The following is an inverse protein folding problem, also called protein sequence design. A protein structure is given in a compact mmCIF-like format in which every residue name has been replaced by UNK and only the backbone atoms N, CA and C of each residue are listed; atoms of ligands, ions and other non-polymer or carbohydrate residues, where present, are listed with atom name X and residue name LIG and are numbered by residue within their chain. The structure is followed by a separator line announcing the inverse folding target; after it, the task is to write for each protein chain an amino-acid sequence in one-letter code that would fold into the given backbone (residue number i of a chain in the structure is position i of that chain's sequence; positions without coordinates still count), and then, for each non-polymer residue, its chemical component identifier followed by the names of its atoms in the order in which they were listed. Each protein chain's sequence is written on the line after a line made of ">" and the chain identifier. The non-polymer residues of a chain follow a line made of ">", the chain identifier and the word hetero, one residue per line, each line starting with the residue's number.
data_IF_198463598420
#
_entry.id   IF_198463598420
#
_cell.length_a   1.000
_cell.length_b   1.000
_cell.length_c   1.000
_cell.angle_alpha   90.00
_cell.angle_beta   90.00
_cell.angle_gamma   90.00
#
_symmetry.space_group_name_H-M   'P 1'
#
loop_
_entity.id
_entity.type
_entity.pdbx_description
1 polymer ?
#
# COMPACT_ATOMS: atom_id res chain seq x y z
N UNK A 1 2.36 21.61 27.39
CA UNK A 1 2.91 21.67 25.94
C UNK A 1 4.00 22.01 25.49
N UNK A 2 4.06 20.61 24.92
CA UNK A 2 5.37 20.18 23.59
C UNK A 2 4.86 19.08 23.48
N UNK A 3 4.07 18.43 22.25
CA UNK A 3 4.54 17.45 21.84
C UNK A 3 4.99 17.33 20.37
N UNK A 4 6.20 17.03 20.97
CA UNK A 4 7.27 16.62 19.63
C UNK A 4 6.98 15.84 18.70
N UNK A 5 6.24 16.54 17.71
CA UNK A 5 6.13 15.32 16.58
C UNK A 5 7.29 14.35 16.35
N UNK A 6 7.08 13.53 15.68
CA UNK A 6 8.01 12.40 15.50
C UNK A 6 8.03 12.28 13.84
N UNK A 7 8.47 12.92 13.50
CA UNK A 7 8.93 12.49 11.80
C UNK A 7 9.17 11.57 11.20
N UNK A 8 8.51 11.02 10.57
CA UNK A 8 9.02 9.46 10.02
C UNK A 8 10.02 9.61 8.82
N UNK A 9 9.85 10.56 8.23
CA UNK A 9 10.75 10.83 7.09
C UNK A 9 11.88 11.73 7.04
N UNK A 10 13.13 11.77 7.61
CA UNK A 10 13.96 13.04 8.07
C UNK A 10 14.39 14.16 7.09
N UNK A 11 13.51 15.13 6.67
CA UNK A 11 14.08 16.23 5.49
C UNK A 11 14.91 17.09 6.30
N UNK A 12 16.48 17.22 7.15
CA UNK A 12 17.30 18.02 7.00
C UNK A 12 18.95 17.38 7.40
N UNK A 13 19.76 16.76 6.48
CA UNK A 13 21.01 16.78 6.54
C UNK A 13 21.20 17.64 6.47
N UNK A 14 21.71 19.01 7.73
CA UNK A 14 22.51 19.97 8.04
C UNK A 14 23.11 19.73 9.43
N UNK A 15 24.37 19.60 9.17
CA UNK A 15 24.91 19.31 10.60
C UNK A 15 24.55 20.81 11.70
N UNK A 16 23.69 20.21 12.24
CA UNK A 16 23.74 21.17 14.01
C UNK A 16 23.26 19.82 14.55
N UNK A 17 23.95 20.40 15.89
CA UNK A 17 23.83 19.60 17.04
C UNK A 17 22.90 19.31 18.20
N UNK A 18 21.73 19.27 17.25
CA UNK A 18 20.23 18.22 17.69
C UNK A 18 20.04 16.98 17.03
N UNK A 19 20.20 16.01 17.84
CA UNK A 19 19.95 14.86 17.44
C UNK A 19 19.03 14.15 16.13
N UNK A 20 18.63 13.97 15.08
CA UNK A 20 17.70 13.99 14.22
C UNK A 20 16.74 12.50 14.31
N UNK A 21 15.27 12.91 14.62
CA UNK A 21 13.96 12.34 15.35
C UNK A 21 13.67 11.24 13.77
N UNK A 22 14.58 9.94 13.69
CA UNK A 22 14.62 9.55 12.64
C UNK A 22 13.23 8.17 13.37
N UNK A 23 11.74 8.29 12.35
CA UNK A 23 10.91 7.06 13.60
C UNK A 23 11.68 5.77 13.96
N UNK A 24 11.41 5.83 15.11
CA UNK A 24 12.05 4.38 15.88
C UNK A 24 11.01 3.90 16.39
N UNK A 25 9.82 3.86 15.28
CA UNK A 25 8.25 3.63 16.12
C UNK A 25 7.69 4.13 17.30
N UNK A 26 6.50 3.83 17.77
CA UNK A 26 6.13 4.20 18.59
C UNK A 26 6.36 4.07 20.16
N UNK A 27 6.74 5.08 21.17
CA UNK A 27 7.96 4.45 22.03
C UNK A 27 7.42 3.29 23.14
N UNK A 28 5.88 3.57 22.99
CA UNK A 28 4.88 2.63 23.83
C UNK A 28 4.94 1.05 23.08
N UNK A 29 5.34 1.06 21.95
CA UNK A 29 5.42 -0.37 21.34
C UNK A 29 6.66 -1.33 21.37
N UNK A 30 5.83 -2.44 22.34
CA UNK A 30 7.03 -3.75 22.86
C UNK A 30 7.48 -4.37 21.34
N UNK A 31 6.84 -4.32 20.43
CA UNK A 31 7.44 -4.59 18.97
C UNK A 31 7.14 -3.81 18.07
N UNK A 32 8.13 -3.73 16.82
CA UNK A 32 7.65 -2.84 15.80
C UNK A 32 7.80 -3.57 14.96
N UNK A 33 7.51 -3.85 13.77
CA UNK A 33 7.64 -4.55 12.14
C UNK A 33 8.42 -3.38 11.01
N UNK A 34 8.75 -3.86 10.45
CA UNK A 34 8.99 -2.93 8.95
C UNK A 34 8.93 -4.36 7.79
N UNK A 35 8.28 -3.72 6.81
CA UNK A 35 8.27 -4.75 5.72
C UNK A 35 8.44 -4.55 4.58
N UNK A 36 9.67 -4.93 3.83
CA UNK A 36 9.93 -4.41 2.71
C UNK A 36 9.60 -5.15 0.98
N UNK A 37 8.58 -5.17 1.22
CA UNK A 37 7.59 -6.15 0.38
C UNK A 37 7.62 -5.46 -1.06
N UNK A 38 7.51 -6.41 -2.05
CA UNK A 38 7.63 -5.46 -3.44
C UNK A 38 6.93 -4.69 -4.12
N UNK A 39 5.19 -4.68 -3.19
CA UNK A 39 3.78 -3.80 -3.40
C UNK A 39 4.70 -2.61 -2.84
N UNK A 40 5.48 -1.90 -2.16
CA UNK A 40 5.63 -1.12 -1.37
C UNK A 40 6.31 0.05 -1.99
N UNK A 41 6.21 1.33 -1.85
CA UNK A 41 6.71 2.57 -2.57
C UNK A 41 8.28 2.64 -2.12
N UNK A 42 9.04 2.06 -0.78
CA UNK A 42 10.35 1.77 -0.54
C UNK A 42 10.76 0.25 -0.65
N UNK A 43 10.49 -0.40 -1.45
CA UNK A 43 10.65 -2.08 -1.47
C UNK A 43 12.08 -2.23 -1.40
N UNK A 44 12.85 -3.75 -0.66
CA UNK A 44 14.05 -4.68 -1.05
C UNK A 44 13.56 -5.39 -1.47
N UNK A 45 12.62 -5.76 -2.41
CA UNK A 45 12.40 -6.90 -3.27
C UNK A 45 11.99 -8.06 -2.11
N UNK A 46 11.67 -7.78 -1.30
CA UNK A 46 11.39 -8.78 0.10
C UNK A 46 12.11 -8.36 1.57
N UNK A 47 12.15 -9.52 2.15
CA UNK A 47 12.53 -8.73 3.81
C UNK A 47 11.85 -8.27 5.06
N UNK A 48 11.93 -8.02 6.03
CA UNK A 48 11.24 -7.16 7.24
C UNK A 48 12.62 -7.13 8.12
N UNK A 49 12.55 -5.70 9.13
CA UNK A 49 12.83 -5.95 10.23
C UNK A 49 11.92 -5.52 11.65
N UNK A 50 12.62 -6.37 12.36
CA UNK A 50 11.78 -6.37 13.61
C UNK A 50 12.64 -5.36 14.73
N UNK A 51 12.03 -4.64 15.31
CA UNK A 51 12.59 -3.75 16.71
C UNK A 51 11.79 -4.72 18.26
N UNK A 52 12.40 -4.98 18.60
CA UNK A 52 12.00 -5.17 20.39
C UNK A 52 12.22 -4.89 20.95
N UNK A 53 11.48 -4.27 22.02
CA UNK A 53 12.05 -3.27 23.31
C UNK A 53 12.84 -4.04 24.30
N UNK A 54 11.81 -5.36 24.86
CA UNK A 54 12.55 -5.97 25.81
C UNK A 54 13.16 -6.65 25.08
N UNK A 55 14.23 -6.79 26.14
CA UNK A 55 15.95 -7.81 25.54
C UNK A 55 15.70 -9.56 25.83
N UNK A 56 14.62 -9.49 27.01
CA UNK A 56 14.13 -11.02 27.43
C UNK A 56 13.40 -11.89 26.21
N UNK A 57 12.53 -11.21 25.69
CA UNK A 57 11.59 -11.41 24.20
C UNK A 57 12.58 -11.39 23.02
N UNK A 58 13.33 -10.36 22.60
CA UNK A 58 14.37 -10.10 21.68
C UNK A 58 15.35 -11.58 21.48
N UNK A 59 15.81 -11.95 23.17
CA UNK A 59 16.93 -13.13 23.01
C UNK A 59 16.25 -14.41 22.26
N UNK A 60 14.29 -14.67 23.27
CA UNK A 60 13.69 -15.76 22.74
C UNK A 60 13.70 -15.80 21.33
N UNK A 61 13.08 -15.05 21.07
CA UNK A 61 12.39 -14.89 19.56
C UNK A 61 13.58 -14.65 18.04
N UNK A 62 14.93 -14.75 18.90
CA UNK A 62 16.12 -14.48 18.10
C UNK A 62 16.98 -16.10 18.03
N UNK A 63 16.35 -16.83 19.11
CA UNK A 63 16.57 -18.17 19.59
C UNK A 63 15.78 -19.00 18.83
N UNK A 64 14.47 -18.66 18.62
CA UNK A 64 13.55 -19.43 17.73
C UNK A 64 14.19 -18.96 16.46
N UNK A 65 14.19 -17.82 15.61
CA UNK A 65 14.56 -17.63 14.39
C UNK A 65 16.01 -18.40 14.17
N UNK A 66 16.74 -18.33 14.76
CA UNK A 66 18.06 -19.02 14.44
C UNK A 66 17.83 -20.61 13.85
N UNK A 67 16.69 -21.08 14.73
CA UNK A 67 16.85 -22.44 13.96
C UNK A 67 15.76 -22.58 12.56
N UNK A 68 14.66 -21.66 12.61
CA UNK A 68 14.34 -21.52 10.89
C UNK A 68 15.85 -21.74 9.73
N UNK A 69 15.25 -22.30 8.78
CA UNK A 69 15.99 -22.47 7.58
C UNK A 69 16.21 -21.34 6.82
N UNK A 70 17.83 -20.59 6.51
CA UNK A 70 18.01 -20.10 5.31
C UNK A 70 17.15 -20.09 4.13
N UNK A 71 16.42 -19.12 3.75
CA UNK A 71 15.96 -18.73 2.56
C UNK A 71 16.65 -19.31 1.05
N UNK A 72 16.61 -19.94 0.68
CA UNK A 72 17.28 -20.55 -1.15
C UNK A 72 17.33 -18.95 -1.82
N UNK A 73 18.64 -19.12 -2.21
CA UNK A 73 19.06 -18.12 -3.22
C UNK A 73 18.61 -18.35 -4.57
N UNK A 74 18.85 -18.69 -5.08
CA UNK A 74 17.99 -19.24 -6.92
C UNK A 74 16.43 -18.94 -6.33
N UNK A 75 15.85 -19.53 -5.60
CA UNK A 75 14.11 -19.25 -5.08
C UNK A 75 14.12 -17.45 -5.11
N UNK A 76 14.84 -16.74 -4.52
CA UNK A 76 15.23 -15.40 -4.34
C UNK A 76 15.09 -14.69 -5.74
N UNK A 77 16.40 -15.46 -6.35
CA UNK A 77 17.00 -14.83 -7.67
C UNK A 77 15.90 -15.11 -8.84
N UNK A 78 14.87 -15.92 -8.70
CA UNK A 78 13.80 -16.72 -9.27
C UNK A 78 12.93 -15.40 -9.13
N UNK A 79 12.55 -14.94 -7.89
CA UNK A 79 11.68 -13.73 -7.78
C UNK A 79 11.96 -12.22 -7.69
N UNK A 80 13.21 -12.10 -7.66
CA UNK A 80 14.02 -10.50 -8.44
C UNK A 80 13.59 -10.54 -10.17
N UNK A 81 14.21 -12.15 -10.53
CA UNK A 81 13.58 -12.12 -12.31
C UNK A 81 12.32 -11.80 -12.61
N UNK A 82 11.61 -12.17 -11.51
CA UNK A 82 10.19 -12.23 -12.31
C UNK A 82 9.33 -10.67 -11.85
N UNK A 83 9.96 -9.77 -10.65
CA UNK A 83 9.69 -8.36 -10.24
C UNK A 83 10.10 -7.71 -11.49
N UNK A 84 11.52 -7.83 -11.95
CA UNK A 84 12.11 -6.96 -12.93
C UNK A 84 11.36 -6.81 -14.14
N UNK A 85 11.17 -8.36 -14.70
CA UNK A 85 10.43 -8.50 -15.95
C UNK A 85 8.97 -7.83 -16.00
N UNK A 86 8.08 -8.33 -15.02
CA UNK A 86 6.69 -7.51 -14.46
C UNK A 86 6.79 -6.23 -14.32
N UNK A 87 7.77 -5.46 -13.84
CA UNK A 87 8.20 -3.80 -13.59
C UNK A 87 8.49 -3.32 -15.09
N UNK A 88 9.54 -3.67 -16.08
CA UNK A 88 10.04 -3.74 -16.88
C UNK A 88 8.53 -3.46 -17.65
N UNK A 89 7.75 -4.48 -17.74
CA UNK A 89 6.72 -4.72 -18.86
C UNK A 89 5.87 -3.44 -18.70
N UNK A 90 5.44 -3.34 -17.40
CA UNK A 90 4.45 -2.05 -16.94
C UNK A 90 5.07 -0.65 -17.18
N UNK A 91 6.41 -0.30 -17.21
CA UNK A 91 6.88 1.07 -16.89
C UNK A 91 7.46 1.15 -18.50
N UNK A 92 7.74 0.37 -18.96
CA UNK A 92 8.14 0.54 -20.62
C UNK A 92 6.53 0.99 -21.55
N UNK A 93 6.51 2.96 -22.32
CA UNK A 93 5.29 3.21 -22.57
C UNK A 93 5.31 1.97 -23.62
N UNK A 94 5.83 1.50 -24.86
CA UNK A 94 5.84 1.07 -25.89
C UNK A 94 5.63 -0.18 -25.77
N UNK A 95 5.92 -1.10 -24.69
CA UNK A 95 5.23 -2.23 -23.84
C UNK A 95 3.69 -2.05 -23.96
N UNK A 96 3.12 -1.39 -22.56
CA UNK A 96 2.47 -1.33 -21.97
C UNK A 96 1.08 -1.01 -22.42
N UNK A 97 1.21 0.18 -23.54
CA UNK A 97 0.45 0.93 -24.24
C UNK A 97 -0.66 -0.30 -25.21
N UNK A 98 0.09 -0.86 -26.26
CA UNK A 98 -0.34 -1.48 -26.93
C UNK A 98 -0.66 -2.98 -26.44
N UNK A 99 -0.20 -3.66 -25.07
CA UNK A 99 -0.97 -4.89 -24.45
C UNK A 99 -1.89 -4.28 -23.88
N UNK A 100 -2.28 -3.37 -23.26
CA UNK A 100 -2.76 -2.57 -22.82
C UNK A 100 -4.64 -2.13 -23.44
N UNK A 101 -4.07 -2.23 -24.78
CA UNK A 101 -4.84 -2.04 -26.07
C UNK A 101 -5.90 -3.74 -25.95
N UNK A 102 -4.42 -4.57 -26.41
CA UNK A 102 -5.50 -6.15 -26.37
C UNK A 102 -6.26 -6.25 -25.32
N UNK A 103 -5.44 -6.00 -24.54
CA UNK A 103 -5.90 -6.75 -22.89
C UNK A 103 -7.60 -6.38 -22.73
N UNK A 104 -8.13 -5.30 -23.31
CA UNK A 104 -8.81 -4.56 -22.96
C UNK A 104 -10.10 -4.42 -24.19
N UNK A 105 -9.79 -5.27 -25.68
CA UNK A 105 -10.28 -6.05 -26.55
C UNK A 105 -10.67 -7.38 -26.24
N UNK A 106 -10.14 -8.04 -25.23
CA UNK A 106 -10.01 -9.48 -24.98
C UNK A 106 -11.05 -9.41 -23.70
N UNK A 107 -11.26 -7.93 -22.62
CA UNK A 107 -12.02 -8.10 -21.70
C UNK A 107 -11.37 -8.79 -19.97
N UNK A 108 -9.23 -8.79 -20.72
CA UNK A 108 -9.14 -9.45 -19.14
C UNK A 108 -8.71 -9.06 -18.47
N UNK A 109 -8.92 -9.20 -17.18
CA UNK A 109 -8.37 -8.96 -15.60
C UNK A 109 -7.10 -8.89 -15.58
N UNK A 110 -5.94 -8.22 -16.45
CA UNK A 110 -4.85 -7.64 -15.75
C UNK A 110 -4.66 -7.14 -14.29
N UNK A 111 -5.37 -6.59 -13.58
CA UNK A 111 -5.14 -6.20 -12.45
C UNK A 111 -5.07 -7.38 -11.29
N UNK A 112 -6.10 -7.82 -11.47
CA UNK A 112 -5.99 -9.38 -11.02
C UNK A 112 -4.75 -10.05 -11.48
N UNK A 113 -4.84 -10.34 -12.15
CA UNK A 113 -3.44 -10.89 -12.62
C UNK A 113 -2.21 -10.28 -11.96
N UNK A 114 -1.58 -9.09 -12.29
CA UNK A 114 -0.77 -8.30 -12.12
C UNK A 114 -0.75 -8.93 -10.37
N UNK A 115 -1.64 -8.44 -9.67
CA UNK A 115 -1.65 -8.51 -7.92
C UNK A 115 -1.15 -9.61 -7.41
N UNK A 116 -2.20 -10.49 -8.39
CA UNK A 116 -1.62 -12.15 -7.78
C UNK A 116 -0.24 -12.76 -8.11
N UNK A 117 0.16 -12.17 -9.42
CA UNK A 117 1.94 -12.56 -9.46
C UNK A 117 2.61 -11.99 -8.52
N UNK A 118 2.29 -10.74 -8.13
CA UNK A 118 3.24 -9.78 -7.47
C UNK A 118 3.16 -10.08 -5.46
N UNK A 119 2.14 -10.87 -5.27
CA UNK A 119 2.65 -11.48 -3.98
C UNK A 119 2.85 -12.65 -3.73
N UNK A 120 4.00 -12.91 -2.74
CA UNK A 120 5.00 -13.99 -2.32
C UNK A 120 3.85 -15.55 -2.70
N UNK A 121 2.62 -15.25 -1.69
CA UNK A 121 2.23 -16.89 -1.21
C UNK A 121 0.69 -16.63 -1.58
N UNK A 122 0.49 -16.13 -2.93
CA UNK A 122 -1.14 -16.09 -3.56
C UNK A 122 -1.41 -18.08 -4.29
N UNK A 123 -0.21 -18.66 -4.23
CA UNK A 123 -0.22 -19.95 -4.78
C UNK A 123 -0.08 -20.99 -4.07
N UNK A 124 -0.01 -20.86 -2.36
CA UNK A 124 0.55 -21.58 -1.38
C UNK A 124 -0.98 -22.44 -1.08
N UNK A 125 -1.20 -23.92 -1.32
CA UNK A 125 -2.43 -25.10 -0.95
C UNK A 125 -2.71 -24.82 0.39
N UNK A 126 -2.38 -24.99 1.26
CA UNK A 126 -2.38 -25.45 2.49
C UNK A 126 -1.95 -24.11 3.46
N UNK A 127 -2.58 -24.13 4.96
CA UNK A 127 -2.10 -23.05 5.71
C UNK A 127 -0.61 -23.79 6.14
N UNK A 128 -0.74 -25.08 5.91
CA UNK A 128 0.82 -25.37 7.21
C UNK A 128 1.60 -25.05 6.08
N UNK A 129 2.09 -25.57 4.77
CA UNK A 129 2.77 -24.87 3.62
C UNK A 129 3.24 -23.07 3.89
N UNK A 130 2.03 -22.50 3.76
CA UNK A 130 2.37 -21.41 4.25
C UNK A 130 2.54 -20.65 5.26
N UNK A 131 3.04 -21.50 6.56
CA UNK A 131 3.79 -20.99 7.51
C UNK A 131 5.17 -21.83 7.35
N UNK A 132 5.50 -22.68 6.49
CA UNK A 132 6.58 -23.51 6.11
C UNK A 132 7.54 -22.24 5.81
N UNK A 133 6.58 -22.06 4.34
CA UNK A 133 7.07 -20.67 3.68
C UNK A 133 7.81 -19.63 4.34
N UNK A 134 6.93 -18.97 5.37
CA UNK A 134 6.84 -17.91 6.35
C UNK A 134 8.27 -18.15 7.02
N UNK A 135 8.53 -19.25 7.97
CA UNK A 135 9.28 -19.61 8.56
C UNK A 135 10.89 -19.72 7.83
N UNK A 136 11.60 -18.50 7.57
CA UNK A 136 12.84 -18.61 6.47
C UNK A 136 13.81 -17.14 7.39
N UNK A 137 14.84 -17.41 7.41
CA UNK A 137 16.24 -16.25 7.57
C UNK A 137 16.01 -15.87 6.20
N UNK A 138 16.23 -14.67 5.81
CA UNK A 138 16.58 -13.92 4.68
C UNK A 138 18.29 -14.62 4.09
N UNK A 139 18.15 -14.95 2.52
CA UNK A 139 19.29 -15.21 1.82
C UNK A 139 20.70 -13.93 2.12
N UNK A 140 21.88 -14.16 1.96
CA UNK A 140 22.76 -13.31 1.70
C UNK A 140 22.55 -12.34 1.03
N UNK A 141 22.22 -12.51 -0.49
CA UNK A 141 22.05 -11.44 -1.79
C UNK A 141 20.67 -10.62 -0.99
N UNK A 142 19.70 -11.05 -0.49
CA UNK A 142 18.69 -10.07 0.53
C UNK A 142 19.48 -9.31 1.14
N UNK A 143 19.88 -9.62 2.14
CA UNK A 143 20.87 -8.54 3.25
C UNK A 143 21.58 -7.50 2.72
N UNK A 144 22.40 -8.25 1.45
CA UNK A 144 23.17 -6.81 1.00
C UNK A 144 22.64 -6.03 0.09
N UNK A 145 21.32 -6.62 -0.18
CA UNK A 145 20.37 -5.32 -0.78
C UNK A 145 19.61 -4.58 0.00
N UNK A 146 19.22 -5.07 1.00
CA UNK A 146 18.56 -4.29 2.21
C UNK A 146 19.59 -3.56 2.89
N UNK A 147 20.60 -3.77 2.77
CA UNK A 147 22.34 -2.84 3.73
C UNK A 147 22.33 -1.82 2.61
N UNK A 148 21.92 -1.85 0.94
CA UNK A 148 22.53 -1.34 0.33
C UNK A 148 21.38 0.08 0.34
N UNK A 149 19.89 -0.47 0.19
CA UNK A 149 18.86 0.28 0.45
C UNK A 149 18.73 0.77 1.23
N UNK A 150 18.73 0.73 2.59
CA UNK A 150 19.00 1.56 3.86
C UNK A 150 20.48 2.54 3.64
N UNK A 151 21.29 2.32 2.76
CA UNK A 151 22.46 3.13 2.69
C UNK A 151 22.33 4.53 1.87
N UNK A 152 21.66 4.15 0.72
CA UNK A 152 21.69 4.94 -0.41
C UNK A 152 20.05 5.65 -0.82
N UNK A 153 19.02 5.26 0.20
CA UNK A 153 17.55 5.69 0.22
C UNK A 153 17.70 7.42 -0.37
N UNK A 154 16.60 7.35 -1.00
CA UNK A 154 16.24 8.71 -1.95
C UNK A 154 15.47 9.67 -1.42
N UNK A 155 15.25 10.53 -0.81
CA UNK A 155 14.22 11.05 0.33
C UNK A 155 13.67 11.95 -0.38
N UNK A 156 14.29 12.19 -1.94
CA UNK A 156 13.87 13.33 -2.89
C UNK A 156 12.51 12.71 -3.44
N UNK A 157 12.23 11.29 -4.03
CA UNK A 157 11.27 10.19 -4.29
C UNK A 157 10.09 10.76 -2.97
N UNK A 158 10.29 10.45 -2.28
CA UNK A 158 8.92 10.61 -0.94
C UNK A 158 8.68 12.20 -0.89
N UNK A 159 9.74 13.30 -1.37
CA UNK A 159 9.16 14.63 -1.36
C UNK A 159 8.21 14.55 -2.44
N UNK A 160 8.37 14.43 -3.58
CA UNK A 160 8.09 14.19 -5.40
C UNK A 160 6.64 13.68 -4.89
N UNK A 161 6.48 12.29 -4.45
CA UNK A 161 5.17 11.61 -4.17
C UNK A 161 4.33 12.24 -3.01
N UNK A 162 4.98 13.12 -2.03
CA UNK A 162 3.68 13.86 -1.27
C UNK A 162 3.40 15.42 -1.80
N UNK A 163 4.28 15.98 -2.82
CA UNK A 163 4.03 16.94 -3.60
C UNK A 163 2.61 16.82 -4.90
N UNK A 164 2.79 15.60 -5.09
CA UNK A 164 1.97 15.45 -5.96
C UNK A 164 0.57 14.88 -5.42
N UNK A 165 0.67 14.28 -4.23
CA UNK A 165 -0.67 13.77 -3.93
C UNK A 165 -0.86 15.01 -2.88
N UNK A 166 -0.43 15.90 -2.68
CA UNK A 166 -0.73 17.06 -2.20
C UNK A 166 -1.13 18.04 -3.29
N UNK A 167 -1.42 17.93 -4.51
CA UNK A 167 -1.72 18.68 -5.69
C UNK A 167 -3.02 17.81 -6.18
N UNK A 168 -3.33 16.67 -5.94
CA UNK A 168 -4.51 15.97 -6.34
C UNK A 168 -5.29 16.49 -5.44
N UNK A 169 -5.03 16.36 -4.00
CA UNK A 169 -5.92 16.33 -2.51
C UNK A 169 -6.17 17.76 -3.03
N UNK A 170 -5.35 18.84 -3.06
CA UNK A 170 -5.78 20.50 -3.11
C UNK A 170 -7.08 20.78 -4.02
N UNK A 171 -7.01 19.77 -5.42
CA UNK A 171 -7.95 19.71 -6.35
C UNK A 171 -9.27 18.82 -6.00
N UNK A 172 -9.08 17.95 -5.50
CA UNK A 172 -10.31 16.85 -4.98
C UNK A 172 -11.25 17.87 -4.19
N UNK A 173 -10.42 18.35 -3.13
CA UNK A 173 -10.95 18.50 -2.01
C UNK A 173 -12.13 19.70 -1.99
N UNK A 174 -11.95 20.31 -3.20
CA UNK A 174 -13.22 21.51 -3.50
C UNK A 174 -14.65 20.42 -4.01
N UNK A 175 -14.78 19.08 -4.16
CA UNK A 175 -15.71 18.74 -4.56
C UNK A 175 -16.56 17.82 -3.81
N UNK A 176 -17.61 18.50 -3.31
CA UNK A 176 -18.04 18.09 -2.19
C UNK A 176 -18.71 16.53 -2.28
N UNK A 177 -19.16 15.67 -3.19
CA UNK A 177 -19.24 14.57 -3.36
C UNK A 177 -18.25 13.40 -2.78
N UNK A 178 -16.87 13.49 -2.82
CA UNK A 178 -15.42 13.16 -2.48
C UNK A 178 -15.41 13.26 -1.37
N UNK A 179 -15.18 12.43 -0.39
CA UNK A 179 -14.68 12.32 1.08
C UNK A 179 -13.41 11.57 0.93
N UNK A 180 -12.21 12.67 1.72
CA UNK A 180 -11.07 12.59 1.76
C UNK A 180 -10.44 11.72 2.97
N UNK A 181 -9.77 10.78 3.19
CA UNK A 181 -9.73 9.97 4.38
C UNK A 181 -8.21 10.59 5.30
N UNK A 182 -8.16 10.56 6.36
CA UNK A 182 -6.99 10.47 6.85
C UNK A 182 -6.57 12.36 6.92
N UNK A 183 -7.73 13.15 6.77
CA UNK A 183 -7.25 14.88 6.73
C UNK A 183 -6.36 15.40 7.63
N UNK A 184 -7.18 14.42 9.03
CA UNK A 184 -6.65 15.14 10.39
C UNK A 184 -5.01 14.23 10.76
N UNK A 185 -4.36 13.39 9.95
CA UNK A 185 -3.07 12.42 10.19
C UNK A 185 -2.34 13.79 10.23
N UNK A 186 -1.52 14.01 10.81
CA UNK A 186 0.16 14.66 11.41
C UNK A 186 0.84 14.80 10.17
N UNK A 187 1.14 13.19 9.49
CA UNK A 187 2.03 13.00 8.38
C UNK A 187 0.73 11.91 7.43
N UNK A 188 1.48 12.26 6.45
CA UNK A 188 0.40 11.64 5.08
C UNK A 188 1.39 11.32 4.21
N UNK A 189 1.81 10.18 4.14
CA UNK A 189 2.93 9.80 2.95
C UNK A 189 2.45 9.14 1.80
N UNK A 190 0.91 9.30 1.58
CA UNK A 190 0.58 8.82 0.32
C UNK A 190 0.86 7.47 -0.01
N UNK A 191 1.05 6.29 0.79
CA UNK A 191 1.31 4.78 0.32
C UNK A 191 -0.02 4.79 -0.73
N UNK A 192 -0.70 4.60 -0.51
CA UNK A 192 -2.12 4.51 -1.19
C UNK A 192 -2.24 5.97 -1.52
N UNK A 193 -3.76 6.68 -2.29
CA UNK A 193 -4.46 7.81 -2.48
C UNK A 193 -5.98 7.44 -2.56
N UNK A 194 -6.53 7.24 -1.22
CA UNK A 194 -8.15 6.44 -1.38
C UNK A 194 -9.11 7.73 -1.30
N UNK A 195 -9.91 7.40 -1.79
CA UNK A 195 -11.01 8.21 -2.37
C UNK A 195 -12.44 7.40 -1.68
N UNK A 196 -13.24 8.13 -0.56
CA UNK A 196 -14.92 7.84 -0.55
C UNK A 196 -15.40 8.28 -1.28
N UNK A 197 -16.11 7.14 -1.93
CA UNK A 197 -17.24 7.92 -3.32
C UNK A 197 -18.41 6.95 -3.51
N UNK A 198 -19.32 7.57 -3.57
CA UNK A 198 -20.68 7.12 -3.91
C UNK A 198 -20.43 6.15 -5.28
N UNK A 199 -21.18 4.80 -5.25
CA UNK A 199 -20.77 3.58 -6.59
C UNK A 199 -19.88 3.82 -6.45
N UNK A 200 -18.83 3.05 -5.96
CA UNK A 200 -17.61 2.86 -6.77
C UNK A 200 -17.03 2.05 -7.61
N UNK A 201 -18.31 0.89 -7.75
CA UNK A 201 -18.40 0.14 -8.79
C UNK A 201 -18.50 0.44 -10.47
N UNK A 202 -19.40 1.80 -9.84
CA UNK A 202 -19.55 2.28 -11.69
C UNK A 202 -18.44 3.68 -11.75
N UNK A 203 -17.99 4.65 -10.32
CA UNK A 203 -16.62 5.05 -10.56
C UNK A 203 -15.68 4.21 -11.15
N UNK A 204 -15.31 3.31 -10.55
CA UNK A 204 -14.10 2.51 -11.20
C UNK A 204 -14.40 2.31 -12.27
N UNK A 205 -15.37 2.02 -12.98
CA UNK A 205 -15.87 1.75 -14.35
C UNK A 205 -15.84 2.77 -15.25
N UNK A 206 -16.10 4.03 -14.95
CA UNK A 206 -16.17 5.20 -15.77
C UNK A 206 -14.84 5.66 -15.86
N UNK A 207 -13.70 5.39 -14.52
CA UNK A 207 -12.16 5.81 -14.59
C UNK A 207 -11.59 5.50 -15.98
N UNK A 208 -11.97 3.98 -15.69
CA UNK A 208 -11.28 2.60 -16.43
C UNK A 208 -11.54 2.91 -18.18
N UNK A 209 -12.32 3.05 -18.49
CA UNK A 209 -12.80 3.59 -19.57
C UNK A 209 -12.45 5.14 -19.87
N UNK A 210 -11.82 5.62 -19.04
CA UNK A 210 -10.86 7.19 -19.20
C UNK A 210 -9.89 6.96 -18.93
N UNK A 211 -9.18 5.52 -19.09
CA UNK A 211 -7.86 4.87 -19.17
C UNK A 211 -7.03 5.55 -18.05
N UNK A 212 -8.09 5.49 -16.21
CA UNK A 212 -7.43 5.34 -15.44
C UNK A 212 -7.83 4.56 -14.55
N UNK A 213 -6.80 3.53 -14.18
CA UNK A 213 -6.99 2.02 -13.73
C UNK A 213 -6.55 2.33 -12.33
N UNK A 214 -7.65 3.06 -11.96
CA UNK A 214 -8.35 2.95 -10.13
C UNK A 214 -8.53 2.06 -9.90
N UNK A 215 -8.54 1.62 -8.45
CA UNK A 215 -8.51 0.07 -7.90
C UNK A 215 -10.11 0.18 -6.66
N UNK A 216 -10.77 -0.94 -6.79
CA UNK A 216 -11.77 -0.90 -6.06
C UNK A 216 -10.80 -2.25 -5.02
N UNK A 217 -11.34 -2.17 -3.86
CA UNK A 217 -11.31 -3.20 -3.10
C UNK A 217 -9.72 -3.42 -2.41
N UNK A 218 -10.18 -4.17 -1.24
CA UNK A 218 -8.73 -4.14 -0.22
C UNK A 218 -8.72 -5.84 0.14
N UNK A 219 -7.90 -6.21 -0.41
CA UNK A 219 -7.42 -7.22 -0.54
C UNK A 219 -6.41 -8.32 0.24
N UNK A 220 -5.99 -6.84 1.16
CA UNK A 220 -5.68 -7.15 1.91
C UNK A 220 -5.99 -6.37 3.75
N UNK A 221 -6.83 -5.74 3.57
CA UNK A 221 -7.58 -5.35 4.86
C UNK A 221 -9.09 -5.54 4.71
N UNK A 222 -9.85 -5.86 5.91
CA UNK A 222 -10.75 -6.83 6.00
C UNK A 222 -11.30 -5.56 7.57
N UNK A 223 -12.74 -5.52 7.78
CA UNK A 223 -13.24 -5.11 9.01
C UNK A 223 -13.03 -6.48 9.61
N UNK A 224 -12.58 -6.42 10.84
CA UNK A 224 -12.70 -6.99 12.06
C UNK A 224 -14.25 -6.75 12.45
N UNK A 225 -15.18 -8.26 12.00
CA UNK A 225 -16.51 -8.54 12.46
C UNK A 225 -16.67 -9.46 13.27
N UNK A 226 -16.22 -10.07 13.56
CA UNK A 226 -15.82 -11.10 14.55
C UNK A 226 -14.64 -11.21 15.71
N UNK A 227 -14.98 -11.14 16.66
CA UNK A 227 -14.12 -11.56 18.18
C UNK A 227 -13.71 -12.93 18.36
N UNK A 228 -12.09 -13.34 17.69
CA UNK A 228 -11.94 -13.98 17.94
C UNK A 228 -11.69 -14.63 19.49
N UNK A 229 -12.22 -14.69 20.10
CA UNK A 229 -12.77 -15.57 21.07
C UNK A 229 -13.09 -16.79 20.79
N UNK A 230 -12.45 -17.90 21.31
CA UNK A 230 -12.86 -19.40 21.65
C UNK A 230 -13.72 -19.51 22.75
N UNK A 231 -14.51 -18.64 23.16
CA UNK A 231 -15.50 -18.63 24.26
C UNK A 231 -17.01 -18.49 23.51
N UNK A 232 -17.34 -20.58 24.40
CA UNK A 232 -18.31 -21.02 23.63
C UNK A 232 -19.65 -20.13 25.00
N UNK A 233 -19.85 -18.90 24.72
CA UNK A 233 -20.72 -17.75 25.23
C UNK A 233 -20.93 -17.22 24.58
N UNK A 234 -22.77 -17.10 24.16
CA UNK A 234 -23.19 -16.64 23.28
C UNK A 234 -22.83 -15.01 22.93
N UNK A 235 -22.07 -15.00 21.95
CA UNK A 235 -21.70 -12.89 21.70
C UNK A 235 -22.65 -12.35 20.94
N UNK A 236 -23.33 -11.77 22.23
CA UNK A 236 -23.98 -10.57 21.63
C UNK A 236 -23.79 -9.88 20.65
N UNK A 237 -24.53 -9.09 19.32
CA UNK A 237 -24.55 -8.44 18.66
C UNK A 237 -23.25 -7.16 18.52
N UNK A 238 -21.55 -7.34 19.77
CA UNK A 238 -20.96 -5.97 19.65
C UNK A 238 -19.95 -6.43 19.19
N UNK A 239 -19.41 -6.06 17.99
CA UNK A 239 -19.72 -4.63 17.57
C UNK A 239 -19.48 -4.36 16.29
N UNK A 240 -20.63 -4.07 15.64
CA UNK A 240 -20.55 -3.31 14.22
C UNK A 240 -19.74 -2.36 14.06
N UNK A 241 -18.72 -1.85 12.99
CA UNK A 241 -18.15 -0.66 12.73
C UNK A 241 -18.40 -0.32 11.55
N UNK A 242 -19.75 0.56 11.81
CA UNK A 242 -20.29 1.13 11.05
C UNK A 242 -19.78 1.71 9.99
N UNK A 243 -18.53 2.88 10.51
CA UNK A 243 -17.63 3.57 9.86
C UNK A 243 -16.50 3.35 9.10
N UNK A 244 -16.18 1.67 9.37
CA UNK A 244 -14.86 0.73 8.85
C UNK A 244 -15.73 -0.04 7.83
N UNK A 245 -17.06 -0.36 7.95
CA UNK A 245 -17.45 -1.30 7.22
C UNK A 245 -18.06 0.02 5.68
N UNK A 246 -18.66 0.91 6.15
CA UNK A 246 -18.56 1.61 4.68
C UNK A 246 -17.55 2.29 4.57
N UNK A 247 -16.24 2.83 4.97
CA UNK A 247 -14.94 2.83 4.47
C UNK A 247 -14.34 1.62 3.25
N UNK A 248 -14.31 0.61 3.91
CA UNK A 248 -14.40 -0.52 2.89
C UNK A 248 -15.17 -0.68 1.91
N UNK A 249 -16.47 -0.77 2.04
CA UNK A 249 -17.26 -0.74 1.14
C UNK A 249 -17.61 0.45 -0.26
N UNK A 250 -16.75 1.75 0.01
CA UNK A 250 -17.15 2.82 -0.62
C UNK A 250 -15.90 3.26 -0.85
N UNK A 251 -14.58 2.79 -0.84
CA UNK A 251 -12.62 3.79 -0.80
C UNK A 251 -12.66 2.50 -2.47
N UNK A 252 -11.85 3.85 -2.65
CA UNK A 252 -11.13 3.73 -3.89
C UNK A 252 -9.79 4.05 -3.79
N UNK A 253 -8.53 3.79 -5.10
CA UNK A 253 -7.39 4.16 -5.27
C UNK A 253 -6.96 4.41 -6.14
N UNK A 254 -6.65 5.93 -5.97
CA UNK A 254 -6.32 6.16 -7.50
C UNK A 254 -4.74 6.53 -7.44
N UNK A 255 -4.58 5.92 -8.93
CA UNK A 255 -3.17 5.38 -9.47
C UNK A 255 -1.73 6.95 -9.35
N UNK A 256 -2.14 7.51 -7.60
CA UNK A 256 -1.64 8.58 -7.54
C UNK A 256 0.19 8.41 -7.09
N UNK A 257 1.14 8.37 -7.75
CA UNK A 257 2.82 8.05 -7.02
C UNK A 257 3.66 9.21 -8.17
N UNK A 258 5.07 9.21 -7.30
CA UNK A 258 6.20 9.82 -7.89
C UNK A 258 6.55 9.81 -9.55
N UNK A 259 6.41 9.00 -9.97
CA UNK A 259 6.73 8.76 -11.34
C UNK A 259 5.57 9.28 -12.33
N UNK A 260 4.33 9.70 -11.96
CA UNK A 260 3.17 9.90 -12.85
C UNK A 260 3.16 11.51 -13.19
N UNK A 261 3.89 11.64 -14.52
CA UNK A 261 3.99 13.58 -14.93
C UNK A 261 2.56 14.20 -14.03
N UNK A 262 2.76 15.58 -13.79
CA UNK A 262 1.95 16.88 -13.25
C UNK A 262 0.63 16.74 -14.69
N UNK A 263 1.06 16.61 -15.53
CA UNK A 263 0.22 16.99 -16.66
C UNK A 263 -0.59 15.90 -17.14
N UNK A 264 -0.51 14.61 -16.59
CA UNK A 264 -1.37 13.12 -15.99
C UNK A 264 -2.38 13.51 -15.09
N UNK A 265 -1.53 14.23 -14.24
CA UNK A 265 -2.30 13.89 -12.84
C UNK A 265 -3.49 14.96 -13.07
N UNK A 266 -3.50 16.22 -13.79
CA UNK A 266 -4.27 17.01 -14.30
C UNK A 266 -5.69 16.76 -14.75
N UNK A 267 -4.90 15.69 -16.09
CA UNK A 267 -6.03 14.83 -16.26
C UNK A 267 -6.87 13.61 -15.67
N UNK A 268 -6.30 13.10 -14.82
CA UNK A 268 -7.46 12.64 -13.89
C UNK A 268 -8.02 13.03 -12.66
N UNK A 269 -7.05 14.56 -12.29
CA UNK A 269 -8.32 15.44 -11.31
C UNK A 269 -9.54 15.54 -12.56
N UNK A 270 -9.32 16.17 -13.62
CA UNK A 270 -10.42 16.38 -14.27
C UNK A 270 -11.50 15.44 -14.60
N UNK A 271 -10.65 14.28 -14.97
CA UNK A 271 -11.76 13.29 -14.79
C UNK A 271 -12.72 12.45 -13.65
N UNK A 272 -11.86 12.65 -12.94
CA UNK A 272 -12.41 12.63 -11.32
C UNK A 272 -13.56 13.17 -11.10
N UNK A 273 -13.15 14.80 -11.50
CA UNK A 273 -14.41 15.65 -10.87
C UNK A 273 -15.70 15.63 -12.29
N UNK A 274 -15.47 15.10 -13.16
CA UNK A 274 -16.75 14.93 -14.02
C UNK A 274 -17.36 13.88 -13.88
N UNK A 275 -16.95 12.40 -13.22
CA UNK A 275 -17.02 11.52 -12.66
C UNK A 275 -18.03 11.48 -11.52
N UNK A 276 -17.96 12.18 -11.30
CA UNK A 276 -18.55 12.69 -9.49
C UNK A 276 -19.68 13.24 -9.50
N UNK A 277 -19.14 14.51 -10.50
CA UNK A 277 -20.60 15.25 -10.60
C UNK A 277 -21.68 13.96 -11.74
N UNK A 278 -21.28 13.26 -12.84
CA UNK A 278 -21.77 12.34 -13.47
C UNK A 278 -22.69 11.55 -12.29
N UNK A 279 -22.02 11.01 -11.19
CA UNK A 279 -22.83 10.00 -10.52
C UNK A 279 -24.04 10.69 -9.50
N UNK A 280 -24.08 12.01 -8.76
CA UNK A 280 -24.41 12.60 -8.45
C UNK A 280 -25.74 13.27 -9.21
N UNK A 281 -25.36 13.66 -10.35
CA UNK A 281 -26.61 14.06 -11.38
C UNK A 281 -27.55 13.05 -11.14
N UNK A 282 -26.54 11.23 -11.57
CA UNK A 282 -28.23 10.33 -11.89
C UNK A 282 -28.49 10.16 -10.45
N UNK A 283 -27.86 10.06 -9.53
CA UNK A 283 -28.34 9.73 -8.17
C UNK A 283 -29.78 10.72 -7.99
N UNK A 284 -29.70 12.16 -8.17
CA UNK A 284 -30.79 12.83 -7.89
C UNK A 284 -31.91 12.56 -8.70
N UNK A 285 -31.18 12.22 -10.10
CA UNK A 285 -32.37 11.66 -11.37
C UNK A 285 -33.34 10.44 -10.75
N UNK A 286 -32.51 9.69 -10.62
CA UNK A 286 -33.41 8.31 -9.34
C UNK A 286 -33.90 8.60 -8.65
N UNK A 287 -34.34 9.18 -7.69
CA UNK A 287 -34.82 9.77 -6.66
C UNK A 287 -36.21 10.94 -6.83
N UNK A 288 -36.08 11.22 -8.16
CA UNK A 288 -37.35 12.15 -8.86
C UNK A 288 -38.67 10.73 -9.59
#
# INVERSE_FOLDING_TARGET
>A
SNQSGFDMYCPTRIHSENEPSCYMGHPRSHLILYSFGVLKFCTALGGGLVKISDHNLHRKMSEIYRSDPIQNTDQYLSNVKKYFYLYWILNVPYVIKPLMYIIRLFKLDHMGYVVNNLRAFSKVPSKEELFLSLRRQPCRPLLAFLYQRFQAYDYTQLDIQRERAFYVLNNLVKISTIQLIGMNCKLKNFWLFPLVVAKPDLFVQILSKNHIDAYRGTTQLNVITTVLADTTDSIDNCHKCPNAEYLIEHVIYLPVHCHVPKQVLKKLINIVSKTAQQIEQYHLRSKL
#
